data_IF_098144967276
#
_entry.id   IF_098144967276
#
_cell.length_a   1.000
_cell.length_b   1.000
_cell.length_c   1.000
_cell.angle_alpha   90.00
_cell.angle_beta   90.00
_cell.angle_gamma   90.00
#
_symmetry.space_group_name_H-M   'P 1'
#
loop_
_entity.id
_entity.type
_entity.pdbx_description
1 polymer ?
#
# COMPACT_ATOMS: atom_id res chain seq x y z
N UNK A 1 -39.31 9.70 -12.61
CA UNK A 1 -39.20 10.47 -10.99
C UNK A 1 -38.43 9.61 -10.03
N UNK A 2 -37.21 10.11 -9.85
CA UNK A 2 -36.35 8.92 -8.66
C UNK A 2 -36.81 9.39 -7.65
N UNK A 3 -37.18 8.65 -7.00
CA UNK A 3 -37.43 8.16 -5.08
C UNK A 3 -36.07 8.42 -4.95
N UNK A 4 -34.95 9.77 -4.37
CA UNK A 4 -34.00 9.35 -3.75
C UNK A 4 -34.60 9.77 -2.42
N UNK A 5 -34.10 8.73 -1.13
CA UNK A 5 -33.93 9.05 0.25
C UNK A 5 -34.79 9.12 0.77
N UNK A 6 -36.43 8.73 1.67
CA UNK A 6 -36.93 9.11 2.67
C UNK A 6 -35.71 9.62 3.85
N UNK A 7 -35.83 10.88 4.16
CA UNK A 7 -35.27 11.22 5.41
C UNK A 7 -35.43 10.63 7.19
N UNK A 8 -36.08 9.21 7.36
CA UNK A 8 -36.34 8.82 8.26
C UNK A 8 -35.25 7.52 8.25
N UNK A 9 -34.31 7.07 7.92
CA UNK A 9 -33.75 6.26 8.20
C UNK A 9 -32.74 6.82 8.78
N UNK A 10 -32.51 6.45 9.97
CA UNK A 10 -31.44 6.67 10.54
C UNK A 10 -30.18 6.12 10.20
N UNK A 11 -28.94 7.09 9.91
CA UNK A 11 -28.02 6.17 9.27
C UNK A 11 -27.38 4.76 9.93
N UNK A 12 -27.34 3.87 9.26
CA UNK A 12 -26.93 2.12 9.84
C UNK A 12 -26.08 2.00 10.25
N UNK A 13 -26.05 2.20 12.21
CA UNK A 13 -24.78 2.21 12.49
C UNK A 13 -24.38 0.43 12.18
N UNK A 14 -22.81 0.90 11.72
CA UNK A 14 -22.06 -0.14 11.19
C UNK A 14 -21.69 -0.80 12.35
N UNK A 15 -21.79 -2.10 12.38
CA UNK A 15 -21.86 -3.59 13.08
C UNK A 15 -20.16 -3.38 13.84
N UNK A 16 -20.41 -3.20 15.21
CA UNK A 16 -19.04 -3.07 16.46
C UNK A 16 -17.93 -3.89 15.65
N UNK A 17 -18.31 -4.78 15.20
CA UNK A 17 -17.43 -5.54 14.05
C UNK A 17 -16.18 -4.90 13.65
N UNK A 18 -16.78 -3.93 12.73
CA UNK A 18 -15.97 -3.07 11.74
C UNK A 18 -14.91 -2.00 12.74
N UNK A 19 -16.09 -1.69 13.44
CA UNK A 19 -14.47 -0.93 14.56
C UNK A 19 -13.30 -1.67 15.42
N UNK A 20 -13.60 -3.06 15.63
CA UNK A 20 -13.14 -3.54 16.00
C UNK A 20 -12.11 -4.31 15.78
N UNK A 21 -11.13 -3.81 14.49
CA UNK A 21 -9.99 -4.48 13.56
C UNK A 21 -8.89 -3.36 14.43
N UNK A 22 -8.93 -3.29 15.82
CA UNK A 22 -7.87 -3.62 16.96
C UNK A 22 -6.98 -4.72 16.45
N UNK A 23 -5.71 -4.98 16.52
CA UNK A 23 -4.72 -5.80 16.55
C UNK A 23 -5.03 -7.09 17.89
N UNK A 24 -5.97 -8.04 17.77
CA UNK A 24 -5.95 -8.90 18.61
C UNK A 24 -5.04 -9.80 18.64
N UNK A 25 -3.86 -9.57 19.53
CA UNK A 25 -2.55 -10.34 19.51
C UNK A 25 -3.45 -11.81 20.77
N UNK A 26 -4.11 -12.28 19.95
CA UNK A 26 -4.86 -13.58 20.64
C UNK A 26 -3.67 -14.32 21.58
N UNK A 27 -4.01 -14.34 22.88
CA UNK A 27 -3.15 -15.21 23.87
C UNK A 27 -2.74 -16.69 23.67
N UNK A 28 -3.64 -17.53 22.43
CA UNK A 28 -3.48 -18.96 22.11
C UNK A 28 -2.02 -18.67 21.45
N UNK A 29 -1.73 -17.18 20.61
CA UNK A 29 -0.77 -17.30 20.27
C UNK A 29 0.49 -17.07 21.15
N UNK A 30 0.37 -16.32 22.28
CA UNK A 30 0.98 -16.08 23.39
C UNK A 30 1.87 -17.14 23.38
N UNK A 31 1.30 -18.25 23.98
CA UNK A 31 1.56 -19.70 24.49
C UNK A 31 2.17 -20.67 23.57
N UNK A 32 1.74 -20.58 22.44
CA UNK A 32 2.56 -21.19 21.47
C UNK A 32 3.55 -20.41 20.90
N UNK A 33 3.74 -19.56 21.12
CA UNK A 33 5.78 -18.74 20.90
C UNK A 33 6.41 -19.11 21.85
N UNK A 34 5.76 -19.76 23.58
CA UNK A 34 7.00 -20.31 24.29
C UNK A 34 7.41 -20.84 24.17
N UNK A 35 7.37 -21.95 23.10
CA UNK A 35 7.83 -23.01 22.79
C UNK A 35 9.17 -22.63 21.61
N UNK A 36 9.03 -21.03 20.91
CA UNK A 36 9.93 -21.11 19.94
C UNK A 36 11.69 -20.97 20.15
N UNK A 37 12.42 -22.14 20.47
CA UNK A 37 14.11 -22.22 20.49
C UNK A 37 14.64 -20.65 20.63
N UNK A 38 15.00 -20.56 21.96
CA UNK A 38 15.26 -19.87 22.56
C UNK A 38 16.84 -18.63 21.39
N UNK A 39 16.81 -19.47 20.80
CA UNK A 39 18.52 -19.35 19.85
C UNK A 39 18.06 -18.62 18.40
N UNK A 40 16.88 -18.51 18.28
CA UNK A 40 16.40 -17.80 16.63
C UNK A 40 15.38 -17.04 16.58
N UNK A 41 15.25 -16.21 18.19
CA UNK A 41 14.61 -14.95 18.72
C UNK A 41 15.88 -13.81 18.22
N UNK A 42 15.58 -13.19 17.64
CA UNK A 42 16.23 -11.47 17.28
C UNK A 42 15.61 -10.94 18.35
N UNK A 43 16.64 -10.28 19.45
CA UNK A 43 16.39 -8.95 20.39
C UNK A 43 15.48 -7.97 19.77
N UNK A 44 14.58 -7.54 20.73
CA UNK A 44 14.20 -6.31 20.00
C UNK A 44 14.19 -4.68 19.65
N UNK A 45 15.48 -5.02 20.02
CA UNK A 45 17.00 -4.00 19.81
C UNK A 45 17.12 -4.45 17.81
N UNK A 46 17.47 -5.23 17.50
CA UNK A 46 17.89 -5.92 16.53
C UNK A 46 16.86 -6.07 15.51
N UNK A 47 15.47 -6.31 16.02
CA UNK A 47 13.68 -6.50 15.20
C UNK A 47 13.67 -5.12 14.47
N UNK A 48 13.95 -4.32 15.60
CA UNK A 48 13.65 -2.36 15.04
C UNK A 48 14.69 -1.86 14.12
N UNK A 49 16.43 -2.49 14.30
CA UNK A 49 16.76 -2.05 13.68
C UNK A 49 16.65 -2.77 12.21
N UNK A 50 16.74 -4.33 11.58
CA UNK A 50 16.12 -4.58 10.85
C UNK A 50 14.56 -3.97 10.02
N UNK A 51 13.76 -3.49 10.60
CA UNK A 51 12.94 -3.12 10.11
C UNK A 51 13.18 -1.49 9.90
N UNK A 52 14.13 -0.29 10.39
CA UNK A 52 14.29 0.75 10.48
C UNK A 52 15.08 0.43 8.96
N UNK A 53 16.32 -0.62 8.81
CA UNK A 53 16.90 -0.71 7.68
C UNK A 53 15.80 -1.14 6.34
N UNK A 54 14.55 -1.90 6.96
CA UNK A 54 13.96 -2.28 5.48
C UNK A 54 13.53 -0.78 5.06
N UNK A 55 12.78 -0.32 5.66
CA UNK A 55 11.97 1.09 5.56
C UNK A 55 12.65 2.13 4.79
N UNK A 56 14.21 2.16 5.55
CA UNK A 56 15.37 2.99 4.69
C UNK A 56 15.28 2.67 3.26
N UNK A 57 15.95 1.11 3.22
CA UNK A 57 15.79 0.14 1.66
C UNK A 57 15.01 0.69 1.14
N UNK A 58 13.91 0.25 1.06
CA UNK A 58 12.10 0.62 0.41
C UNK A 58 12.99 1.92 -0.12
N UNK A 59 12.22 3.31 1.16
CA UNK A 59 12.40 4.46 0.56
C UNK A 59 12.92 4.99 -0.27
N UNK A 60 14.57 4.67 -0.14
CA UNK A 60 15.81 5.21 -0.77
C UNK A 60 15.45 4.35 -1.91
N UNK A 61 15.28 3.44 -2.33
CA UNK A 61 15.13 2.56 -3.68
C UNK A 61 14.07 3.67 -4.41
N UNK A 62 12.62 3.90 -4.14
CA UNK A 62 11.64 4.73 -4.67
C UNK A 62 11.89 6.24 -4.92
N UNK A 63 12.69 6.47 -4.01
CA UNK A 63 13.13 8.26 -3.91
C UNK A 63 14.25 8.38 -5.12
N UNK A 64 14.96 7.41 -5.52
CA UNK A 64 16.28 7.39 -6.46
C UNK A 64 15.49 6.79 -7.89
N UNK A 65 14.49 6.30 -8.00
CA UNK A 65 13.56 5.67 -9.19
C UNK A 65 13.79 6.69 -10.36
N UNK A 66 13.91 6.26 -11.61
CA UNK A 66 14.48 6.42 -13.13
C UNK A 66 13.94 5.77 -13.73
N UNK A 67 13.95 5.79 -15.44
CA UNK A 67 14.06 5.24 -16.42
C UNK A 67 15.51 4.16 -16.71
N UNK A 68 16.52 4.49 -15.88
CA UNK A 68 17.85 3.67 -16.64
C UNK A 68 17.54 2.98 -15.57
N UNK A 69 17.59 3.04 -14.47
CA UNK A 69 17.48 1.91 -12.95
C UNK A 69 16.55 0.88 -12.71
N UNK A 70 15.30 1.95 -13.31
CA UNK A 70 13.90 0.76 -12.92
C UNK A 70 14.02 -1.17 -12.75
N UNK A 71 14.50 -1.69 -13.36
CA UNK A 71 14.79 -2.64 -13.63
C UNK A 71 16.14 -3.22 -12.57
N UNK A 72 16.59 -2.46 -12.24
CA UNK A 72 17.86 -2.98 -10.90
C UNK A 72 16.94 -2.65 -9.85
N UNK A 73 16.20 -1.57 -9.69
CA UNK A 73 15.01 -1.48 -8.60
C UNK A 73 14.43 -2.60 -8.09
N UNK A 74 13.74 -2.76 -9.28
CA UNK A 74 12.74 -3.60 -9.07
C UNK A 74 13.31 -5.34 -8.11
N UNK A 75 14.13 -5.23 -8.69
CA UNK A 75 15.25 -6.89 -8.70
C UNK A 75 15.65 -6.68 -6.75
N UNK A 76 15.46 -5.32 -6.87
CA UNK A 76 16.81 -5.29 -5.35
C UNK A 76 15.06 -5.14 -4.63
N UNK A 77 14.46 -4.82 -4.62
CA UNK A 77 12.86 -4.22 -3.91
C UNK A 77 12.20 -6.07 -3.95
N UNK A 78 12.30 -6.99 -4.69
CA UNK A 78 12.44 -8.22 -4.35
C UNK A 78 12.85 -9.00 -3.60
N UNK A 79 13.93 -8.77 -3.33
CA UNK A 79 14.70 -9.31 -2.16
C UNK A 79 14.73 -8.98 -1.07
N UNK A 80 13.92 -8.14 -0.97
CA UNK A 80 13.80 -7.39 0.42
C UNK A 80 12.36 -8.12 0.93
N UNK A 81 11.94 -8.33 2.29
CA UNK A 81 10.96 -8.43 3.10
C UNK A 81 9.05 -7.72 2.93
N UNK A 82 9.14 -7.57 1.05
CA UNK A 82 7.91 -6.69 0.89
C UNK A 82 6.55 -7.28 1.55
N UNK A 83 6.73 -8.77 1.59
CA UNK A 83 5.42 -8.78 2.75
C UNK A 83 5.08 -8.22 4.05
N UNK A 84 5.93 -8.42 4.80
CA UNK A 84 6.24 -7.29 5.51
C UNK A 84 6.54 -5.57 5.44
N UNK A 85 7.14 -5.27 4.66
CA UNK A 85 7.42 -4.10 4.29
C UNK A 85 6.11 -3.24 3.22
N UNK A 86 4.79 -3.89 3.11
CA UNK A 86 4.27 -3.57 2.23
C UNK A 86 3.32 -2.40 1.91
N UNK A 87 2.94 -2.04 3.21
CA UNK A 87 2.41 -0.59 3.47
C UNK A 87 3.43 0.16 3.76
N UNK A 88 4.87 0.00 4.11
CA UNK A 88 5.97 1.19 4.11
C UNK A 88 5.56 1.26 2.20
N UNK A 89 6.38 0.35 1.13
CA UNK A 89 6.12 -0.06 0.27
C UNK A 89 4.94 0.87 -0.66
N UNK A 90 3.82 0.68 -0.33
CA UNK A 90 2.84 1.47 -1.06
C UNK A 90 2.71 3.19 -0.84
N UNK A 91 3.38 3.23 0.86
CA UNK A 91 3.18 5.09 1.25
C UNK A 91 4.26 5.55 0.20
N UNK A 92 5.57 5.41 0.21
CA UNK A 92 6.88 5.40 -0.44
C UNK A 92 6.40 5.88 -2.04
N UNK A 93 5.48 4.81 -2.66
CA UNK A 93 5.45 5.10 -3.83
C UNK A 93 4.18 5.90 -4.39
N UNK A 94 3.13 6.00 -3.42
CA UNK A 94 2.63 7.10 -3.49
C UNK A 94 2.51 8.39 -3.33
N UNK A 95 3.54 8.78 -1.96
CA UNK A 95 4.42 9.74 -1.69
C UNK A 95 4.98 10.56 -2.58
N UNK A 96 6.24 9.50 -3.50
CA UNK A 96 7.37 10.09 -4.36
C UNK A 96 6.04 10.24 -5.70
N UNK A 97 5.29 9.69 -6.34
CA UNK A 97 4.54 9.63 -7.19
C UNK A 97 3.51 11.16 -7.60
N UNK A 98 2.82 10.92 -6.42
CA UNK A 98 2.25 12.83 -5.80
C UNK A 98 3.23 13.61 -5.98
N UNK A 99 4.41 14.02 -5.63
CA UNK A 99 5.34 15.01 -5.59
C UNK A 99 6.00 15.23 -6.97
N UNK A 100 6.13 14.07 -7.75
CA UNK A 100 6.06 14.15 -9.04
C UNK A 100 5.24 13.37 -10.12
N UNK A 101 4.32 14.05 -10.33
CA UNK A 101 3.21 13.44 -11.30
C UNK A 101 3.64 13.27 -12.52
N UNK A 102 4.65 13.98 -13.00
CA UNK A 102 5.10 14.18 -14.55
C UNK A 102 5.83 12.58 -14.99
N UNK A 103 6.14 11.71 -14.08
CA UNK A 103 7.20 10.80 -14.20
C UNK A 103 6.42 9.42 -13.66
N UNK A 104 4.72 9.62 -13.22
CA UNK A 104 4.29 8.33 -12.66
C UNK A 104 4.01 7.10 -13.21
N UNK A 105 4.44 7.05 -14.83
CA UNK A 105 4.17 6.12 -15.13
C UNK A 105 5.53 5.29 -15.04
N UNK A 106 6.43 5.66 -14.70
CA UNK A 106 7.83 5.24 -14.04
C UNK A 106 7.60 4.02 -12.86
N UNK A 107 6.77 5.10 -11.92
CA UNK A 107 6.10 4.06 -10.87
C UNK A 107 5.18 3.62 -11.18
N UNK A 108 3.70 3.48 -12.18
CA UNK A 108 3.32 2.09 -12.30
C UNK A 108 4.28 1.28 -12.64
N UNK A 109 5.12 1.48 -13.76
CA UNK A 109 6.03 0.36 -14.50
C UNK A 109 6.55 -0.48 -13.36
N UNK A 110 7.20 0.35 -12.16
CA UNK A 110 7.69 -0.23 -10.89
C UNK A 110 6.89 -1.19 -10.12
N UNK A 111 5.56 -0.82 -10.25
CA UNK A 111 4.13 -1.62 -9.70
C UNK A 111 4.10 -2.60 -10.49
N UNK A 112 3.82 -3.07 -11.85
CA UNK A 112 3.64 -3.97 -12.89
C UNK A 112 5.18 -5.29 -12.63
N UNK A 113 6.11 -4.46 -12.08
CA UNK A 113 7.32 -6.01 -12.24
C UNK A 113 7.00 -6.30 -10.60
N UNK A 114 6.20 -5.41 -9.13
CA UNK A 114 6.05 -5.95 -8.10
C UNK A 114 4.66 -6.94 -8.18
N UNK A 115 3.57 -6.35 -8.91
CA UNK A 115 2.33 -7.31 -9.08
C UNK A 115 2.63 -8.55 -9.62
N UNK A 116 3.86 -8.97 -10.04
CA UNK A 116 4.16 -10.50 -10.87
C UNK A 116 4.63 -10.87 -9.53
N UNK A 117 5.42 -10.56 -8.72
CA UNK A 117 5.57 -11.64 -7.65
C UNK A 117 4.87 -11.24 -6.37
N UNK A 118 3.93 -10.37 -6.21
CA UNK A 118 3.18 -9.42 -5.18
C UNK A 118 1.94 -9.09 -5.66
N UNK A 119 1.37 -9.95 -6.02
CA UNK A 119 -0.06 -8.72 -6.50
C UNK A 119 -0.90 -8.34 -5.56
N UNK A 120 -0.99 -8.61 -3.77
CA UNK A 120 -1.67 -8.89 -2.54
C UNK A 120 -0.94 -6.96 -2.47
N UNK A 121 0.13 -6.76 -2.92
CA UNK A 121 0.77 -5.61 -2.49
C UNK A 121 -0.07 -4.55 -3.76
N UNK A 122 0.00 -5.11 -4.83
CA UNK A 122 -0.46 -3.75 -5.86
C UNK A 122 -1.78 -3.57 -5.70
N UNK A 123 -2.94 -4.79 -5.07
CA UNK A 123 -3.91 -4.97 -4.72
C UNK A 123 -4.01 -3.59 -3.29
N UNK A 124 -3.31 -3.57 -2.59
CA UNK A 124 -2.93 -2.60 -1.36
C UNK A 124 -2.98 -1.38 -1.74
N UNK A 125 -2.24 -1.14 -2.49
CA UNK A 125 -1.73 -0.04 -3.34
C UNK A 125 -2.97 0.82 -4.10
N UNK A 126 -3.61 0.15 -4.96
CA UNK A 126 -4.83 0.38 -5.71
C UNK A 126 -5.93 1.10 -4.77
N UNK A 127 -6.19 0.03 -3.72
CA UNK A 127 -7.59 0.14 -2.81
C UNK A 127 -6.77 1.49 -2.06
N UNK A 128 -5.86 1.94 -1.43
CA UNK A 128 -5.16 3.08 -1.11
C UNK A 128 -5.26 4.46 -2.19
N UNK A 129 -4.83 4.41 -3.74
CA UNK A 129 -5.30 5.82 -3.66
C UNK A 129 -6.87 5.53 -4.37
N UNK A 130 -7.16 4.66 -4.16
CA UNK A 130 -9.41 4.92 -4.41
C UNK A 130 -9.59 5.23 -3.30
N UNK A 131 -8.97 5.46 -1.78
CA UNK A 131 -9.12 5.96 -1.00
C UNK A 131 -8.74 7.70 -0.61
N UNK A 132 -7.94 7.64 -1.16
CA UNK A 132 -7.43 9.11 -0.84
C UNK A 132 -8.44 9.82 -2.25
N UNK A 133 -8.35 9.53 -3.82
CA UNK A 133 -9.18 9.92 -4.54
C UNK A 133 -10.68 10.20 -3.66
N UNK A 134 -11.61 9.42 -3.20
CA UNK A 134 -12.48 9.41 -3.00
C UNK A 134 -12.86 10.31 -1.46
N UNK A 135 -11.76 10.24 -0.46
CA UNK A 135 -11.74 10.77 0.01
C UNK A 135 -11.24 12.72 0.01
N UNK A 136 -10.68 13.06 -0.99
CA UNK A 136 -9.82 14.31 -1.77
C UNK A 136 -10.80 14.94 -2.60
N UNK A 137 -11.74 14.00 -3.14
CA UNK A 137 -12.53 14.47 -4.14
C UNK A 137 -13.63 14.83 -3.13
N UNK A 138 -14.87 14.23 -1.87
CA UNK A 138 -15.42 15.00 -1.34
C UNK A 138 -15.23 16.17 -0.94
N UNK A 139 -13.73 17.03 -0.29
CA UNK A 139 -13.32 17.84 -0.03
C UNK A 139 -12.91 19.07 -1.13
N UNK A 140 -13.06 18.62 -2.74
CA UNK A 140 -12.64 19.28 -3.43
C UNK A 140 -11.42 19.38 -3.56
N UNK A 141 -10.44 18.83 -2.97
CA UNK A 141 -8.77 19.16 -3.18
C UNK A 141 -8.13 18.89 -4.64
N UNK A 142 -8.03 19.45 -5.16
CA UNK A 142 -7.84 19.27 -6.54
C UNK A 142 -6.08 18.53 -6.52
N UNK A 143 -5.33 19.29 -5.82
CA UNK A 143 -3.53 19.28 -5.51
C UNK A 143 -3.95 17.21 -5.17
N UNK A 144 -5.01 16.96 -4.18
CA UNK A 144 -4.85 15.41 -4.08
C UNK A 144 -5.66 14.22 -4.38
N UNK A 145 -6.53 14.72 -5.41
CA UNK A 145 -7.53 13.89 -6.10
C UNK A 145 -6.70 13.82 -7.46
N UNK A 146 -5.85 14.52 -8.35
CA UNK A 146 -5.49 14.27 -9.40
C UNK A 146 -4.31 13.41 -9.55
N UNK A 147 -3.47 13.54 -8.72
CA UNK A 147 -2.25 12.52 -8.86
C UNK A 147 -2.49 10.83 -8.74
N UNK A 148 -3.52 10.13 -7.31
CA UNK A 148 -4.08 9.12 -7.39
C UNK A 148 -4.91 8.44 -8.73
N UNK A 149 -5.61 9.50 -9.29
CA UNK A 149 -6.19 9.32 -10.78
C UNK A 149 -5.31 9.12 -11.77
N UNK A 150 -4.49 10.03 -11.83
CA UNK A 150 -3.17 9.79 -12.84
C UNK A 150 -2.73 8.54 -13.14
N UNK A 151 -2.41 8.14 -11.53
CA UNK A 151 -1.53 6.73 -10.92
C UNK A 151 -2.52 6.07 -11.51
N UNK A 152 -3.99 5.88 -11.33
CA UNK A 152 -4.56 4.64 -12.11
C UNK A 152 -5.06 4.41 -13.19
N UNK A 153 -5.05 5.26 -13.68
CA UNK A 153 -5.32 5.32 -15.05
C UNK A 153 -3.36 4.84 -15.83
N UNK A 154 -2.29 5.13 -15.27
CA UNK A 154 -0.88 4.11 -16.03
C UNK A 154 -0.72 3.17 -14.90
N UNK A 155 -1.71 2.90 -14.09
CA UNK A 155 -1.68 1.00 -13.64
C UNK A 155 -2.79 0.46 -14.71
N UNK A 156 -3.82 0.77 -14.96
CA UNK A 156 -4.12 0.00 -16.00
C UNK A 156 -3.71 0.27 -17.20
N UNK A 157 -3.57 1.17 -17.64
CA UNK A 157 -1.99 0.67 -19.35
C UNK A 157 -0.94 0.36 -18.53
N UNK A 158 -0.48 -0.78 -17.50
CA UNK A 158 0.55 -1.25 -17.58
C UNK A 158 0.04 -2.43 -17.21
N UNK A 159 -1.25 -3.04 -17.59
CA UNK A 159 -2.09 -3.98 -17.24
C UNK A 159 -1.89 -4.53 -15.90
N UNK A 160 -1.75 -3.54 -14.90
CA UNK A 160 -1.42 -3.89 -13.26
C UNK A 160 -3.23 -4.14 -12.49
N UNK A 161 -3.85 -3.74 -13.57
CA UNK A 161 -4.95 -3.75 -12.79
C UNK A 161 -5.97 -4.39 -14.13
N UNK A 162 -6.79 -5.11 -14.08
CA UNK A 162 -7.61 -5.04 -15.05
C UNK A 162 -8.83 -4.24 -14.71
N UNK A 163 -9.59 -4.29 -15.95
CA UNK A 163 -11.01 -4.03 -16.33
C UNK A 163 -11.61 -5.63 -15.97
N UNK A 164 -12.58 -5.48 -15.43
CA UNK A 164 -13.27 -6.86 -15.17
C UNK A 164 -14.82 -6.48 -16.32
N UNK A 165 -14.96 -7.42 -17.22
CA UNK A 165 -15.75 -7.66 -17.69
C UNK A 165 -16.82 -8.44 -17.27
#
# INVERSE_FOLDING_TARGET
MFELYSDTEEPQQLPREFYARRRNYSNYNKEKNMGINKYDQFSLSEQRRYWIDLHNSIKSAIEKLNHGNIRSTSRKLIKLNIIRGKGLLCRSIMESQSHSPNFTNIYATLVSFINHDFPNVAELLLVRCICVFTDAYKCEEENKYVPPVLFIAHLVQNNVVSYVN
#
